data_IF_851080360115
#
_entry.id   IF_851080360115
#
_cell.length_a   1.000
_cell.length_b   1.000
_cell.length_c   1.000
_cell.angle_alpha   90.00
_cell.angle_beta   90.00
_cell.angle_gamma   90.00
#
_symmetry.space_group_name_H-M   'P 1'
#
loop_
_entity.id
_entity.type
_entity.pdbx_description
1 polymer ?
#
# COMPACT_ATOMS: atom_id res chain seq x y z
N UNK A 1 -7.13 18.48 -10.18
CA UNK A 1 -7.16 16.85 -9.44
C UNK A 1 -5.53 16.52 -9.16
N UNK A 2 -5.27 15.86 -8.10
CA UNK A 2 -3.69 16.12 -7.86
C UNK A 2 -2.75 14.96 -8.55
N UNK A 3 -1.35 15.37 -8.13
CA UNK A 3 -0.47 15.08 -9.01
C UNK A 3 -0.69 13.24 -9.04
N UNK A 4 -0.69 12.26 -8.07
CA UNK A 4 -0.95 11.20 -8.07
C UNK A 4 -2.10 10.76 -8.86
N UNK A 5 -3.20 11.15 -8.54
CA UNK A 5 -4.57 10.70 -9.11
C UNK A 5 -4.52 10.94 -10.28
N UNK A 6 -3.91 11.69 -11.35
CA UNK A 6 -3.65 11.94 -12.85
C UNK A 6 -2.81 10.62 -13.16
N UNK A 7 -1.59 10.69 -12.11
CA UNK A 7 -0.79 9.81 -13.01
C UNK A 7 -1.20 8.28 -12.65
N UNK A 8 -2.27 7.95 -11.52
CA UNK A 8 -2.39 6.24 -11.39
C UNK A 8 -4.00 6.27 -12.72
N UNK A 9 -5.19 7.25 -13.03
CA UNK A 9 -5.56 7.01 -14.24
C UNK A 9 -5.22 6.81 -15.39
N UNK A 10 -3.72 7.69 -15.58
CA UNK A 10 -3.23 7.33 -16.90
C UNK A 10 -2.50 6.11 -17.38
N UNK A 11 -1.29 5.62 -16.35
CA UNK A 11 -0.52 4.86 -16.23
C UNK A 11 -0.46 3.88 -15.42
N UNK A 12 -1.80 3.56 -14.58
CA UNK A 12 -2.60 2.20 -13.47
C UNK A 12 -1.47 2.07 -12.78
N UNK A 13 -0.75 0.65 -12.86
CA UNK A 13 -0.09 -0.11 -12.32
C UNK A 13 1.49 0.15 -12.90
N UNK A 14 1.76 1.29 -12.72
CA UNK A 14 3.14 1.77 -13.29
C UNK A 14 4.16 1.01 -13.35
N UNK A 15 4.37 0.40 -11.85
CA UNK A 15 5.79 -0.09 -11.60
C UNK A 15 5.79 -1.85 -11.56
N UNK A 16 4.10 -2.24 -12.03
CA UNK A 16 4.28 -3.41 -11.38
C UNK A 16 3.58 -4.21 -9.99
N UNK A 17 3.48 -5.33 -9.97
CA UNK A 17 2.98 -5.46 -8.68
C UNK A 17 4.01 -6.22 -8.29
N UNK A 18 5.51 -6.72 -8.55
CA UNK A 18 6.50 -7.67 -7.29
C UNK A 18 6.92 -6.62 -6.49
N UNK A 19 7.18 -6.85 -5.42
CA UNK A 19 7.37 -5.87 -4.34
C UNK A 19 8.82 -5.43 -4.44
N UNK A 20 9.71 -4.40 -4.20
CA UNK A 20 10.58 -3.77 -3.64
C UNK A 20 11.72 -5.11 -3.13
N UNK A 21 12.91 -5.07 -3.28
CA UNK A 21 13.95 -5.52 -2.45
C UNK A 21 14.07 -5.49 -1.27
N UNK A 22 13.48 -3.81 -0.80
CA UNK A 22 13.56 -3.56 0.26
C UNK A 22 11.90 -4.12 1.31
N UNK A 23 11.16 -3.46 0.55
CA UNK A 23 10.01 -4.52 1.26
C UNK A 23 10.32 -5.77 1.57
N UNK A 24 11.09 -6.76 0.70
CA UNK A 24 11.10 -8.12 1.20
C UNK A 24 11.75 -8.04 2.35
N UNK A 25 13.39 -7.46 2.70
CA UNK A 25 14.28 -7.41 3.40
C UNK A 25 13.33 -6.40 4.68
N UNK A 26 12.23 -5.83 4.96
CA UNK A 26 11.76 -5.08 5.98
C UNK A 26 10.91 -5.98 6.10
N UNK A 27 10.06 -7.02 5.24
CA UNK A 27 9.61 -7.95 6.02
C UNK A 27 10.17 -8.90 6.57
N UNK A 28 11.30 -9.58 6.28
CA UNK A 28 12.46 -10.25 7.05
C UNK A 28 12.63 -9.61 8.12
N UNK A 29 12.54 -8.49 8.45
CA UNK A 29 12.85 -7.74 9.65
C UNK A 29 11.76 -7.98 10.47
N UNK A 30 10.60 -7.37 10.07
CA UNK A 30 9.39 -7.39 10.76
C UNK A 30 9.07 -8.85 11.77
N UNK A 31 9.29 -9.56 10.38
CA UNK A 31 8.71 -11.00 11.05
C UNK A 31 9.51 -11.12 12.01
N UNK A 32 10.79 -11.05 12.13
CA UNK A 32 12.14 -11.39 12.95
C UNK A 32 11.44 -11.27 14.39
N UNK A 33 11.26 -9.86 14.05
CA UNK A 33 10.88 -8.75 15.61
C UNK A 33 9.63 -9.39 15.83
N UNK A 34 8.70 -9.77 15.18
CA UNK A 34 7.18 -10.24 15.78
C UNK A 34 6.40 -9.33 15.69
N UNK A 35 6.53 -7.79 14.74
CA UNK A 35 5.41 -6.67 13.76
C UNK A 35 4.52 -7.43 13.78
N UNK A 36 3.05 -6.90 13.97
CA UNK A 36 1.90 -7.12 13.94
C UNK A 36 1.16 -6.55 13.03
N UNK A 37 1.34 -4.72 13.54
CA UNK A 37 0.29 -3.98 12.68
C UNK A 37 1.51 -2.78 12.33
N UNK A 38 0.59 -2.56 10.98
CA UNK A 38 1.88 -1.60 9.99
C UNK A 38 0.96 -0.37 9.71
N UNK A 39 0.95 0.93 9.75
CA UNK A 39 0.76 1.68 8.77
C UNK A 39 1.32 2.13 7.83
N UNK A 40 0.75 2.43 6.37
CA UNK A 40 1.66 2.64 5.26
C UNK A 40 1.11 3.83 4.64
N UNK A 41 1.63 5.20 5.08
CA UNK A 41 1.26 6.21 4.85
C UNK A 41 1.62 6.14 3.10
N UNK A 42 1.02 6.63 2.66
CA UNK A 42 1.18 6.58 0.82
C UNK A 42 1.25 5.31 0.20
N UNK A 43 0.15 4.15 0.77
CA UNK A 43 0.26 3.16 0.38
C UNK A 43 -0.09 2.56 -1.24
N UNK A 44 -0.03 3.43 -2.44
CA UNK A 44 -0.57 3.31 -3.69
C UNK A 44 -1.36 2.61 -3.91
N UNK A 45 -0.99 1.65 -4.97
CA UNK A 45 -1.91 0.21 -5.30
C UNK A 45 -1.50 -0.62 -4.79
N UNK A 46 -0.84 -0.64 -3.40
CA UNK A 46 -0.41 -1.95 -2.39
C UNK A 46 0.58 -2.32 -2.96
N UNK A 47 1.34 -2.24 -4.08
CA UNK A 47 2.57 -3.22 -4.49
C UNK A 47 3.63 -3.60 -2.84
N UNK A 48 3.65 -3.00 -2.50
CA UNK A 48 4.55 -3.53 -1.43
C UNK A 48 3.90 -3.72 -0.26
N UNK A 49 3.07 -3.82 -0.08
CA UNK A 49 2.07 -3.85 1.20
C UNK A 49 1.92 -5.49 0.61
N UNK A 50 1.38 -6.07 -0.12
CA UNK A 50 1.19 -7.45 -0.28
C UNK A 50 1.82 -8.26 0.20
N UNK A 51 3.36 -8.23 0.05
CA UNK A 51 4.62 -8.94 1.24
C UNK A 51 4.25 -9.29 2.52
N UNK A 52 4.05 -7.69 2.98
CA UNK A 52 3.56 -7.77 4.43
C UNK A 52 2.45 -8.72 4.87
N UNK A 53 1.55 -8.43 4.17
CA UNK A 53 0.12 -8.81 4.45
C UNK A 53 0.20 -10.62 3.94
N UNK A 54 1.29 -11.28 3.32
CA UNK A 54 0.81 -12.61 3.24
C UNK A 54 1.67 -13.24 4.12
N UNK A 55 2.55 -12.12 5.23
CA UNK A 55 3.16 -12.58 6.04
C UNK A 55 2.78 -12.28 7.68
N UNK A 56 1.28 -12.30 6.96
CA UNK A 56 0.43 -12.13 8.28
C UNK A 56 0.76 -10.98 9.51
N UNK A 57 0.73 -9.49 9.10
CA UNK A 57 1.36 -8.52 9.01
C UNK A 57 0.22 -7.90 9.01
N UNK A 58 -0.67 -7.41 9.90
CA UNK A 58 -2.00 -6.42 9.48
C UNK A 58 -1.62 -4.97 9.19
N UNK A 59 -2.08 -4.97 7.39
CA UNK A 59 -1.73 -3.76 7.41
C UNK A 59 -2.56 -2.57 7.23
N UNK A 60 -2.21 -1.48 7.89
CA UNK A 60 -3.69 0.10 7.51
C UNK A 60 -2.44 1.09 6.27
N UNK A 61 -3.67 1.50 5.12
CA UNK A 61 -3.05 2.14 4.01
C UNK A 61 -3.55 3.58 4.21
N UNK A 62 -3.04 4.51 3.84
CA UNK A 62 -3.76 6.10 4.17
C UNK A 62 -3.12 6.28 2.41
N UNK A 63 -3.88 6.79 1.22
CA UNK A 63 -4.01 6.69 0.03
C UNK A 63 -4.78 8.23 -0.58
N UNK A 64 -3.69 8.59 -1.13
CA UNK A 64 -4.53 10.41 -1.47
C UNK A 64 -5.25 10.06 -2.77
N UNK A 65 -5.11 9.12 -3.83
CA UNK A 65 -5.30 8.11 -5.34
C UNK A 65 -6.81 7.81 -4.69
N UNK A 66 -7.60 7.69 -5.48
CA UNK A 66 -8.85 7.29 -5.25
C UNK A 66 -8.83 5.97 -6.26
N UNK A 67 -7.84 6.40 -7.50
CA UNK A 67 -7.74 5.28 -8.49
C UNK A 67 -6.50 4.37 -7.77
N UNK A 68 -5.54 5.09 -7.19
CA UNK A 68 -4.78 3.95 -6.80
C UNK A 68 -5.31 2.66 -5.68
N UNK A 69 -6.26 3.04 -4.42
CA UNK A 69 -7.05 2.25 -4.02
C UNK A 69 -7.78 1.20 -4.90
N UNK A 70 -8.66 1.65 -5.83
CA UNK A 70 -9.38 1.24 -6.48
C UNK A 70 -8.47 0.12 -7.16
N UNK A 71 -7.32 0.04 -7.25
CA UNK A 71 -6.22 -0.85 -8.33
C UNK A 71 -6.00 -2.02 -7.19
N UNK A 72 -5.32 -1.53 -5.61
CA UNK A 72 -5.14 -1.94 -4.87
C UNK A 72 -6.51 -3.08 -4.74
N UNK A 73 -7.73 -2.97 -4.39
CA UNK A 73 -9.31 -3.84 -4.45
C UNK A 73 -9.05 -4.59 -5.28
N UNK A 74 -9.04 -4.54 -6.66
CA UNK A 74 -9.33 -4.85 -7.70
C UNK A 74 -7.95 -6.01 -7.61
N UNK A 75 -6.94 -5.98 -7.20
CA UNK A 75 -5.51 -6.67 -7.30
C UNK A 75 -5.52 -7.92 -5.97
N UNK A 76 -6.48 -7.94 -5.46
CA UNK A 76 -6.60 -8.80 -3.77
C UNK A 76 -6.63 -7.89 -3.05
N UNK A 77 -6.73 -6.78 -2.42
CA UNK A 77 -6.28 -6.18 -1.49
C UNK A 77 -8.28 -5.42 -1.01
N UNK A 78 -8.51 -6.12 -1.51
CA UNK A 78 -10.23 -5.95 -0.96
C UNK A 78 -10.77 -5.95 0.60
N UNK A 79 -9.96 -6.51 1.36
CA UNK A 79 -10.01 -6.56 2.54
C UNK A 79 -8.67 -5.92 3.61
N UNK A 80 -8.17 -5.23 3.01
CA UNK A 80 -7.30 -4.16 3.36
C UNK A 80 -8.03 -2.67 3.44
N UNK A 81 -7.62 -2.38 5.00
CA UNK A 81 -8.20 -1.23 5.48
C UNK A 81 -7.03 0.11 4.99
N UNK A 82 -7.69 0.74 3.70
CA UNK A 82 -6.82 1.52 3.08
C UNK A 82 -7.90 3.11 3.31
N UNK A 83 -7.43 4.40 3.97
CA UNK A 83 -8.18 5.60 3.97
C UNK A 83 -8.24 6.00 2.94
N UNK A 84 -9.11 6.74 2.15
CA UNK A 84 -8.99 7.96 0.94
C UNK A 84 -8.96 9.35 1.76
N UNK A 85 -7.52 9.98 1.51
CA UNK A 85 -6.98 11.23 2.33
C UNK A 85 -5.43 11.82 2.66
N UNK A 86 -5.40 12.67 2.83
CA UNK A 86 -3.94 13.50 2.47
C UNK A 86 -3.36 12.84 4.35
N UNK A 87 -2.10 12.23 3.99
CA UNK A 87 -1.22 11.84 5.43
C UNK A 87 -1.28 13.08 6.00
N UNK A 88 -0.97 14.73 5.57
CA UNK A 88 -1.07 15.29 6.49
C UNK A 88 -2.39 15.97 7.64
N UNK A 89 -3.97 15.27 7.05
CA UNK A 89 -5.15 15.59 7.64
C UNK A 89 -5.00 14.24 8.81
N UNK A 90 -3.82 13.67 8.62
CA UNK A 90 -3.96 12.14 10.16
C UNK A 90 -3.88 13.17 11.64
N UNK A 91 -5.05 12.56 12.67
CA UNK A 91 -4.93 13.12 13.79
C UNK A 91 -3.51 13.04 14.54
#
# INVERSE_FOLDING_TARGET
MEFWESSFIEKQTMWGFEPTESAILTKDFFVENNVKDILVPGIGYGRNAKVFIENSINVTGIEISKTAIDLAKQNGLEDVSMYHGSVNEMP
#
